data_IF_689626657977
#
_entry.id   IF_689626657977
#
_cell.length_a   1.000
_cell.length_b   1.000
_cell.length_c   1.000
_cell.angle_alpha   90.00
_cell.angle_beta   90.00
_cell.angle_gamma   90.00
#
_symmetry.space_group_name_H-M   'P 1'
#
loop_
_entity.id
_entity.type
_entity.pdbx_description
1 polymer ?
#
# COMPACT_ATOMS: atom_id res chain seq x y z
N UNK A 1 26.82 -12.08 -3.91
CA UNK A 1 25.75 -10.95 -3.17
C UNK A 1 25.14 -11.10 -2.39
N UNK A 2 24.55 -12.92 -1.90
CA UNK A 2 24.23 -13.13 -1.15
C UNK A 2 24.40 -13.94 -0.09
N UNK A 3 26.01 -14.03 -0.08
CA UNK A 3 26.52 -14.69 1.16
C UNK A 3 26.41 -14.26 2.64
N UNK A 4 27.29 -14.63 3.47
CA UNK A 4 27.28 -14.66 4.83
C UNK A 4 28.17 -13.30 5.42
N UNK A 5 27.73 -12.25 6.17
CA UNK A 5 28.55 -11.52 6.20
C UNK A 5 29.38 -11.33 7.84
N UNK A 6 30.56 -11.31 7.11
CA UNK A 6 31.58 -11.20 8.71
C UNK A 6 31.02 -10.33 9.94
N UNK A 7 30.77 -10.97 11.29
CA UNK A 7 30.07 -10.17 11.90
C UNK A 7 28.89 -10.21 12.14
N UNK A 8 28.15 -10.73 11.27
CA UNK A 8 26.70 -10.99 11.26
C UNK A 8 26.18 -12.48 11.78
N UNK A 9 24.81 -12.64 12.43
CA UNK A 9 24.07 -14.05 12.68
C UNK A 9 23.46 -14.33 11.45
N UNK A 10 22.71 -13.73 10.57
CA UNK A 10 22.39 -14.11 9.89
C UNK A 10 22.78 -14.02 8.19
N UNK A 11 22.05 -14.87 7.29
CA UNK A 11 22.84 -14.34 5.87
C UNK A 11 22.01 -13.16 5.56
N UNK A 12 22.18 -12.48 4.56
CA UNK A 12 21.89 -11.67 3.77
C UNK A 12 20.34 -11.59 3.21
N UNK A 13 19.63 -12.83 3.02
CA UNK A 13 18.45 -13.06 2.74
C UNK A 13 17.55 -12.84 3.79
N UNK A 14 18.15 -13.79 5.14
CA UNK A 14 17.37 -13.70 6.23
C UNK A 14 17.10 -12.21 6.50
N UNK A 15 18.05 -11.07 6.22
CA UNK A 15 17.88 -9.62 6.56
C UNK A 15 17.23 -8.76 6.13
N UNK A 16 16.93 -9.48 4.47
CA UNK A 16 16.43 -8.56 3.46
C UNK A 16 14.79 -9.13 3.78
N UNK A 17 14.51 -10.36 4.60
CA UNK A 17 13.22 -10.78 4.95
C UNK A 17 12.83 -9.88 5.96
N UNK A 18 13.43 -10.04 6.88
CA UNK A 18 13.62 -8.90 8.48
C UNK A 18 13.32 -7.72 8.16
N UNK A 19 13.80 -7.15 6.89
CA UNK A 19 13.06 -5.95 6.70
C UNK A 19 12.27 -5.63 6.21
N UNK A 20 11.30 -6.85 5.04
CA UNK A 20 9.94 -6.86 5.13
C UNK A 20 8.75 -6.27 6.26
N UNK A 21 9.49 -7.12 7.02
CA UNK A 21 8.16 -6.93 8.52
C UNK A 21 8.88 -5.93 8.97
N UNK A 22 9.38 -4.97 8.68
CA UNK A 22 9.18 -3.66 9.31
C UNK A 22 7.68 -2.59 8.56
N UNK A 23 7.19 -2.24 9.89
CA UNK A 23 6.14 -1.17 9.53
C UNK A 23 6.23 0.38 9.90
N UNK A 24 6.55 1.23 8.58
CA UNK A 24 6.67 1.87 8.44
C UNK A 24 5.51 2.71 7.67
N UNK A 25 5.19 4.10 8.42
CA UNK A 25 4.84 4.95 8.44
C UNK A 25 5.11 6.31 7.54
N UNK A 26 4.45 6.95 6.40
CA UNK A 26 5.38 7.98 5.92
C UNK A 26 4.79 9.24 5.70
N UNK A 27 4.65 10.51 6.23
CA UNK A 27 4.17 11.59 5.81
C UNK A 27 4.11 12.33 4.66
N UNK A 28 3.61 13.31 3.83
CA UNK A 28 4.30 14.44 3.21
C UNK A 28 5.48 14.03 2.17
N UNK A 29 5.74 12.99 2.14
CA UNK A 29 6.81 12.21 0.91
C UNK A 29 6.46 11.02 0.45
N UNK A 30 6.67 10.54 -0.72
CA UNK A 30 6.73 9.48 -1.59
C UNK A 30 8.04 8.71 -1.27
N UNK A 31 9.45 9.36 -0.93
CA UNK A 31 10.11 8.47 -1.13
C UNK A 31 11.23 9.09 -0.21
N UNK A 32 11.74 8.14 0.71
CA UNK A 32 12.87 8.89 1.67
C UNK A 32 13.96 7.79 1.54
N UNK A 33 15.14 8.33 2.04
CA UNK A 33 16.20 7.80 2.38
C UNK A 33 16.31 7.30 3.57
N UNK A 34 16.60 6.31 4.68
CA UNK A 34 16.80 6.50 5.96
C UNK A 34 18.32 5.55 5.94
N UNK A 35 19.09 5.76 6.67
CA UNK A 35 20.45 5.02 7.44
C UNK A 35 19.90 4.43 8.56
N UNK A 36 21.05 2.84 8.07
CA UNK A 36 21.02 2.03 9.56
C UNK A 36 22.66 2.01 10.03
N UNK A 37 22.88 2.32 11.25
CA UNK A 37 24.22 2.04 11.35
C UNK A 37 24.53 1.92 12.88
N UNK A 38 25.07 0.29 13.18
CA UNK A 38 25.26 -0.15 14.64
C UNK A 38 26.38 -0.86 14.36
N UNK A 39 27.21 -0.66 15.69
CA UNK A 39 28.39 -1.81 15.89
C UNK A 39 28.09 -2.02 17.38
N UNK A 40 29.02 -3.16 17.56
CA UNK A 40 28.99 -4.08 18.96
C UNK A 40 27.75 -4.95 18.73
N UNK A 41 28.37 -6.13 19.71
CA UNK A 41 27.71 -7.33 19.78
C UNK A 41 25.92 -7.00 20.52
N UNK A 42 25.40 -7.35 19.48
CA UNK A 42 23.49 -7.67 20.12
C UNK A 42 22.86 -7.45 18.66
N UNK A 43 21.44 -7.58 19.07
CA UNK A 43 20.73 -7.33 18.03
C UNK A 43 20.41 -5.96 17.56
N UNK A 44 20.02 -5.72 15.97
CA UNK A 44 19.85 -4.81 15.25
C UNK A 44 18.29 -4.46 14.90
N UNK A 45 17.70 -3.69 15.83
CA UNK A 45 15.90 -3.29 15.75
C UNK A 45 16.02 -2.33 14.59
N UNK A 46 14.47 -2.18 14.22
CA UNK A 46 14.04 -1.32 13.79
C UNK A 46 13.78 0.20 14.10
N UNK A 47 13.90 0.28 15.75
CA UNK A 47 14.08 1.28 15.86
C UNK A 47 16.06 1.83 16.23
N UNK A 48 16.69 1.09 15.78
CA UNK A 48 17.90 1.49 15.20
C UNK A 48 18.39 2.47 14.21
N UNK A 49 16.83 2.18 13.51
CA UNK A 49 17.28 3.41 12.14
C UNK A 49 16.81 4.70 12.12
N UNK A 50 18.04 5.20 11.76
CA UNK A 50 17.84 7.12 11.94
C UNK A 50 16.90 7.26 10.91
N UNK A 51 15.76 7.66 11.60
CA UNK A 51 14.56 8.38 10.84
C UNK A 51 14.52 9.84 10.74
N UNK A 52 13.97 10.26 9.03
CA UNK A 52 14.30 11.81 9.24
C UNK A 52 12.20 11.88 9.79
N UNK A 53 12.15 12.96 10.11
CA UNK A 53 10.94 13.49 10.84
C UNK A 53 9.49 13.05 9.32
N UNK A 54 9.89 12.79 8.70
CA UNK A 54 8.68 12.64 7.45
C UNK A 54 8.92 11.00 7.73
N UNK A 55 9.01 10.03 8.49
CA UNK A 55 8.92 8.80 8.68
C UNK A 55 9.09 8.41 9.98
N UNK A 56 7.95 7.06 10.40
CA UNK A 56 7.80 6.80 12.04
C UNK A 56 7.54 5.47 11.32
N UNK A 57 8.68 4.67 12.24
CA UNK A 57 8.50 3.02 12.41
C UNK A 57 7.21 2.94 14.01
N UNK A 58 6.66 2.27 13.23
CA UNK A 58 4.96 1.71 13.94
C UNK A 58 6.07 0.48 14.35
N UNK A 59 6.69 -0.60 14.44
CA UNK A 59 7.51 -1.59 15.28
C UNK A 59 8.73 -1.88 15.87
N UNK A 60 9.22 -0.60 16.64
CA UNK A 60 10.48 -0.52 17.22
C UNK A 60 11.29 -1.64 17.46
N UNK A 61 10.70 -2.38 17.96
CA UNK A 61 11.40 -3.57 18.59
C UNK A 61 11.54 -4.95 17.80
N UNK A 62 11.03 -4.75 16.35
CA UNK A 62 11.10 -5.73 15.25
C UNK A 62 12.94 -5.89 15.19
N UNK A 63 13.02 -7.04 15.39
CA UNK A 63 15.09 -7.12 14.69
C UNK A 63 14.67 -7.44 13.72
N UNK A 64 16.00 -7.29 13.28
CA UNK A 64 16.60 -7.03 11.58
C UNK A 64 17.44 -8.32 11.38
N UNK A 65 18.75 -8.17 12.37
CA UNK A 65 19.85 -8.79 12.74
C UNK A 65 20.68 -8.82 14.15
N UNK A 66 21.53 -9.88 14.25
CA UNK A 66 22.19 -10.21 14.85
C UNK A 66 23.85 -9.76 14.70
N UNK A 67 24.40 -8.95 15.85
CA UNK A 67 25.48 -8.30 15.35
C UNK A 67 26.57 -9.28 16.57
N UNK A 68 27.56 -10.19 15.82
CA UNK A 68 28.48 -10.78 16.85
C UNK A 68 29.59 -9.63 17.62
N UNK A 69 30.30 -9.98 18.80
CA UNK A 69 31.55 -8.78 18.86
C UNK A 69 32.40 -7.99 18.11
N UNK A 70 32.38 -8.32 16.92
CA UNK A 70 33.47 -7.32 16.14
C UNK A 70 32.68 -6.67 14.92
N UNK A 71 30.96 -7.39 14.87
CA UNK A 71 30.32 -7.16 14.20
C UNK A 71 29.85 -5.10 14.29
N UNK A 72 29.86 -5.38 12.68
CA UNK A 72 29.11 -4.14 12.60
C UNK A 72 28.31 -3.74 10.78
N UNK A 73 27.22 -3.12 11.15
CA UNK A 73 26.21 -3.07 9.77
C UNK A 73 26.32 -1.53 9.47
N UNK A 74 26.14 -1.58 8.24
CA UNK A 74 25.88 0.17 7.34
C UNK A 74 25.15 -0.09 6.34
N UNK A 75 24.16 0.23 6.46
CA UNK A 75 23.37 0.18 5.09
C UNK A 75 22.64 1.24 4.56
N UNK A 76 21.89 1.74 4.02
CA UNK A 76 21.10 2.75 3.65
C UNK A 76 19.96 2.15 2.75
N UNK A 77 18.28 2.41 3.57
CA UNK A 77 17.21 1.89 2.97
C UNK A 77 16.39 3.69 2.49
N UNK A 78 15.91 2.83 1.14
CA UNK A 78 15.10 3.83 -0.02
C UNK A 78 13.87 2.85 0.37
N UNK A 79 13.05 3.70 1.25
CA UNK A 79 11.59 3.77 1.30
C UNK A 79 10.42 4.07 0.36
N UNK A 80 9.97 3.69 -0.42
CA UNK A 80 8.76 4.70 -1.28
C UNK A 80 7.33 4.66 -0.09
N UNK A 81 6.44 5.25 -0.80
CA UNK A 81 5.23 5.07 -0.61
C UNK A 81 4.35 4.18 -1.80
N UNK A 82 3.65 3.22 -1.98
CA UNK A 82 2.71 2.74 -2.54
C UNK A 82 1.90 2.25 -2.36
N UNK A 83 0.66 1.76 -3.66
CA UNK A 83 -0.28 0.66 -3.05
C UNK A 83 -0.17 -0.93 -3.78
N UNK A 84 -1.09 -1.47 -3.05
CA UNK A 84 -0.68 -3.40 -3.46
C UNK A 84 0.76 -3.64 -3.34
N UNK A 85 1.07 -4.69 -4.09
CA UNK A 85 2.26 -5.62 -4.30
C UNK A 85 2.91 -5.21 -4.74
N UNK A 86 4.04 -5.16 -5.15
CA UNK A 86 5.42 -4.31 -6.42
C UNK A 86 6.03 -5.41 -5.83
N UNK A 87 6.68 -6.39 -7.02
CA UNK A 87 7.78 -7.75 -7.36
C UNK A 87 8.49 -6.55 -7.70
N UNK A 88 9.73 -6.83 -6.81
CA UNK A 88 11.63 -6.36 -7.41
C UNK A 88 11.75 -6.46 -8.98
N UNK A 89 10.85 -7.31 -9.61
CA UNK A 89 11.11 -7.24 -10.59
C UNK A 89 11.00 -6.54 -11.83
N UNK A 90 9.57 -5.52 -11.53
CA UNK A 90 8.48 -4.68 -12.04
C UNK A 90 9.42 -2.88 -11.69
N UNK A 91 10.31 -2.73 -10.52
CA UNK A 91 10.69 -1.76 -10.04
C UNK A 91 12.25 -1.64 -10.73
N UNK A 92 12.73 -3.22 -11.70
CA UNK A 92 14.14 -3.35 -12.30
C UNK A 92 14.11 -2.65 -14.00
N UNK A 93 12.89 -2.45 -14.21
CA UNK A 93 12.64 -2.34 -15.49
C UNK A 93 12.59 -0.53 -15.84
N UNK A 94 12.81 0.17 -14.81
CA UNK A 94 12.51 1.50 -15.07
C UNK A 94 13.69 2.30 -14.71
N UNK A 95 15.05 1.38 -14.18
CA UNK A 95 16.24 1.81 -13.25
C UNK A 95 17.81 0.70 -14.53
N UNK A 96 17.27 0.45 -15.65
CA UNK A 96 17.95 -0.80 -15.83
C UNK A 96 19.41 -0.01 -16.54
N UNK A 97 19.32 0.94 -16.39
CA UNK A 97 20.72 1.22 -17.20
C UNK A 97 22.01 1.99 -15.81
N UNK A 98 21.04 2.15 -14.41
CA UNK A 98 22.12 3.04 -13.78
C UNK A 98 22.27 2.44 -12.26
N UNK A 99 22.03 0.99 -12.30
CA UNK A 99 21.79 0.33 -11.06
C UNK A 99 23.12 0.16 -10.17
N UNK A 100 23.65 1.07 -9.35
CA UNK A 100 24.88 0.67 -8.43
C UNK A 100 24.99 -0.48 -8.19
N UNK A 101 26.00 -0.79 -8.03
CA UNK A 101 26.91 -2.53 -7.14
C UNK A 101 26.34 -2.19 -6.07
N UNK A 102 26.19 -3.12 -5.33
CA UNK A 102 25.31 -3.49 -4.34
C UNK A 102 24.21 -2.76 -3.78
N UNK A 103 23.38 -2.84 -4.66
CA UNK A 103 21.66 -2.39 -4.35
C UNK A 103 21.39 -3.85 -4.42
N UNK A 104 20.91 -3.56 -3.50
CA UNK A 104 19.62 -5.30 -3.28
C UNK A 104 18.51 -4.36 -3.18
N UNK A 105 17.32 -4.97 -4.15
CA UNK A 105 16.20 -4.89 -4.28
C UNK A 105 15.34 -5.76 -3.58
N UNK A 106 14.19 -5.19 -2.62
CA UNK A 106 12.82 -6.04 -2.14
C UNK A 106 11.72 -6.09 -3.21
N UNK A 107 10.86 -7.27 -3.05
CA UNK A 107 9.54 -6.79 -3.17
C UNK A 107 8.66 -5.55 -2.02
N UNK A 108 7.95 -5.38 -2.28
CA UNK A 108 7.13 -4.09 -1.87
C UNK A 108 6.21 -4.46 -1.37
N UNK A 109 5.40 -4.84 -0.22
CA UNK A 109 4.25 -4.55 0.24
C UNK A 109 3.61 -3.43 0.96
N UNK A 110 2.80 -2.94 -0.03
CA UNK A 110 1.67 -1.02 0.70
C UNK A 110 0.80 -1.63 1.13
N UNK A 111 0.47 -2.95 1.45
CA UNK A 111 -0.68 -2.82 2.19
C UNK A 111 -0.62 -3.08 3.78
N UNK A 112 -1.73 -1.97 4.75
CA UNK A 112 -1.28 -2.33 5.99
C UNK A 112 -2.26 -3.42 6.34
N UNK A 113 -3.34 -3.74 5.72
CA UNK A 113 -3.97 -5.31 6.15
C UNK A 113 -3.25 -6.40 6.07
N UNK A 114 -3.12 -7.17 7.09
CA UNK A 114 -2.54 -8.60 7.15
C UNK A 114 -3.09 -9.56 6.97
N UNK A 115 -4.46 -9.84 7.36
CA UNK A 115 -5.75 -10.29 7.57
C UNK A 115 -7.07 -9.96 7.29
N UNK A 116 -7.91 -10.73 6.48
CA UNK A 116 -8.97 -10.38 6.95
C UNK A 116 -9.83 -11.50 6.51
N UNK A 117 -10.96 -11.60 7.61
CA UNK A 117 -12.10 -12.62 7.54
C UNK A 117 -13.12 -12.15 7.92
N UNK A 118 -14.52 -12.79 6.73
CA UNK A 118 -15.93 -12.50 7.44
C UNK A 118 -16.92 -13.43 8.26
N UNK A 119 -18.03 -13.17 8.42
CA UNK A 119 -19.22 -13.99 8.50
C UNK A 119 -20.37 -13.34 8.56
N UNK A 120 -21.43 -14.47 7.76
CA UNK A 120 -22.43 -13.73 7.69
C UNK A 120 -23.47 -13.96 8.33
N UNK A 121 -24.46 -13.65 9.59
CA UNK A 121 -24.43 -14.49 10.42
C UNK A 121 -26.59 -13.97 10.34
N UNK A 122 -27.67 -14.19 10.41
CA UNK A 122 -28.72 -13.90 10.24
C UNK A 122 -29.14 -12.87 11.71
N UNK A 123 -29.58 -11.69 11.50
CA UNK A 123 -29.93 -10.72 12.30
C UNK A 123 -31.51 -10.50 11.84
N UNK A 124 -32.22 -10.46 13.54
CA UNK A 124 -33.23 -9.86 14.05
C UNK A 124 -33.69 -8.17 14.21
N UNK A 125 -33.95 -7.73 13.73
CA UNK A 125 -34.99 -5.68 14.23
C UNK A 125 -35.86 -6.05 14.25
N UNK A 126 -36.48 -6.03 15.31
CA UNK A 126 -37.87 -5.86 15.40
C UNK A 126 -38.74 -7.00 14.84
N UNK A 127 -39.60 -6.69 14.05
CA UNK A 127 -40.40 -7.48 13.20
C UNK A 127 -39.87 -8.36 12.25
N UNK A 128 -38.56 -7.72 11.43
CA UNK A 128 -37.42 -7.68 10.35
C UNK A 128 -36.90 -9.09 10.35
N UNK A 129 -36.91 -10.11 10.23
CA UNK A 129 -36.31 -11.19 10.34
C UNK A 129 -35.30 -12.00 8.97
N UNK A 130 -35.40 -11.09 8.01
CA UNK A 130 -34.65 -11.43 7.00
C UNK A 130 -33.40 -10.57 6.53
N UNK A 131 -32.79 -10.13 7.41
CA UNK A 131 -31.82 -9.47 7.59
C UNK A 131 -30.33 -10.08 7.74
N UNK A 132 -29.35 -10.17 7.21
CA UNK A 132 -28.08 -10.04 7.53
C UNK A 132 -27.53 -9.27 8.43
N UNK A 133 -26.56 -9.81 9.20
CA UNK A 133 -25.73 -9.34 10.14
C UNK A 133 -23.71 -9.62 9.48
N UNK A 134 -23.45 -8.46 8.80
CA UNK A 134 -22.05 -9.09 8.49
C UNK A 134 -20.80 -8.59 9.62
N UNK A 135 -20.07 -8.99 9.83
CA UNK A 135 -19.00 -9.73 10.40
C UNK A 135 -17.59 -9.85 10.33
N UNK A 136 -16.99 -8.34 10.36
CA UNK A 136 -15.26 -8.36 9.77
C UNK A 136 -14.69 -8.27 11.33
N UNK A 137 -13.54 -9.23 10.60
CA UNK A 137 -12.44 -9.95 11.32
C UNK A 137 -11.23 -9.07 10.72
N UNK A 138 -10.37 -7.96 11.35
CA UNK A 138 -9.31 -7.07 10.37
C UNK A 138 -8.42 -7.37 11.37
N UNK A 139 -7.01 -7.74 10.99
CA UNK A 139 -5.40 -7.59 11.34
C UNK A 139 -5.05 -7.26 10.59
N UNK A 140 -4.91 -5.60 11.20
CA UNK A 140 -3.47 -4.75 10.74
C UNK A 140 -2.23 -4.86 10.98
N UNK A 141 -1.28 -3.91 10.34
CA UNK A 141 0.62 -4.09 10.72
C UNK A 141 0.57 -2.95 12.16
N UNK A 142 -0.37 -2.33 12.04
CA UNK A 142 0.15 -1.13 13.23
C UNK A 142 -0.10 -0.02 12.62
N UNK A 143 0.44 0.26 11.19
CA UNK A 143 0.46 1.57 10.20
C UNK A 143 -0.88 2.42 10.15
N UNK A 144 -2.14 1.74 10.31
CA UNK A 144 -3.59 2.42 10.30
C UNK A 144 -4.74 1.39 11.20
N UNK A 145 -5.16 2.01 11.47
CA UNK A 145 -6.81 1.16 12.47
C UNK A 145 -7.64 0.87 11.59
N UNK A 146 -8.24 -0.44 11.82
CA UNK A 146 -9.39 -1.01 11.56
C UNK A 146 -10.23 -0.21 10.42
N UNK A 147 -11.01 0.92 11.09
CA UNK A 147 -11.90 1.11 10.56
C UNK A 147 -11.31 1.88 9.75
N UNK A 148 -10.66 2.58 9.71
CA UNK A 148 -9.90 3.76 8.87
C UNK A 148 -9.64 2.74 7.35
N UNK A 149 -9.38 1.60 7.11
CA UNK A 149 -8.48 0.88 6.36
C UNK A 149 -9.87 -0.27 5.76
N UNK A 150 -11.15 0.08 6.92
CA UNK A 150 -12.33 -0.17 5.89
C UNK A 150 -12.74 0.94 5.02
N UNK A 151 -13.23 2.18 5.87
CA UNK A 151 -13.63 3.21 5.04
C UNK A 151 -12.80 3.80 4.05
N UNK A 152 -11.28 3.62 3.92
CA UNK A 152 -10.39 3.70 2.90
C UNK A 152 -10.64 3.04 1.63
N UNK A 153 -10.96 1.48 1.89
CA UNK A 153 -11.37 0.90 0.55
C UNK A 153 -12.79 0.85 0.11
N UNK A 154 -13.50 1.52 0.92
CA UNK A 154 -15.21 1.70 0.58
C UNK A 154 -15.18 3.07 -0.08
N UNK A 155 -14.04 3.52 0.07
CA UNK A 155 -14.22 4.89 -1.11
C UNK A 155 -13.62 4.67 -2.08
N UNK A 156 -12.14 3.79 -2.24
CA UNK A 156 -11.65 3.12 -3.26
C UNK A 156 -12.85 2.90 -4.24
N UNK A 157 -13.28 1.68 -4.02
CA UNK A 157 -15.08 1.00 -4.51
C UNK A 157 -15.78 2.48 -4.79
N UNK A 158 -15.96 3.11 -4.11
CA UNK A 158 -17.18 3.98 -4.85
C UNK A 158 -16.25 4.83 -5.80
N UNK A 159 -15.15 5.43 -5.83
CA UNK A 159 -14.49 5.77 -6.86
C UNK A 159 -14.32 5.21 -7.77
N UNK A 160 -14.16 3.85 -8.25
CA UNK A 160 -14.00 2.87 -9.38
C UNK A 160 -15.54 2.56 -10.04
N UNK A 161 -16.03 2.86 -9.17
CA UNK A 161 -17.57 2.62 -9.50
C UNK A 161 -18.18 4.06 -9.93
N UNK A 162 -17.84 4.68 -9.55
CA UNK A 162 -18.24 6.50 -10.08
C UNK A 162 -18.06 6.87 -11.92
N UNK A 163 -17.26 6.19 -12.30
CA UNK A 163 -16.84 6.19 -13.71
C UNK A 163 -18.23 5.49 -14.41
N UNK A 164 -19.04 4.63 -13.32
CA UNK A 164 -19.99 3.94 -14.50
C UNK A 164 -21.35 4.63 -14.30
N UNK A 165 -21.42 5.72 -13.25
CA UNK A 165 -22.22 6.23 -12.96
C UNK A 165 -22.27 7.55 -13.57
N UNK A 166 -21.18 8.03 -13.78
CA UNK A 166 -21.13 9.37 -15.20
C UNK A 166 -21.68 9.23 -16.52
N UNK A 167 -20.94 7.99 -17.03
CA UNK A 167 -20.57 7.62 -17.96
C UNK A 167 -22.46 7.58 -18.73
N UNK A 168 -23.38 7.01 -17.49
CA UNK A 168 -24.74 6.91 -17.55
C UNK A 168 -25.33 8.52 -17.65
N UNK A 169 -25.03 9.37 -17.03
CA UNK A 169 -24.95 10.89 -16.82
C UNK A 169 -24.51 11.56 -18.30
N UNK A 170 -23.37 11.40 -18.48
CA UNK A 170 -22.54 11.68 -20.35
C UNK A 170 -23.47 11.14 -21.27
N UNK A 171 -24.39 9.74 -21.27
CA UNK A 171 -24.91 9.34 -22.24
C UNK A 171 -26.31 10.26 -22.20
N UNK A 172 -27.02 10.44 -20.81
CA UNK A 172 -27.91 11.18 -21.00
C UNK A 172 -28.08 12.69 -21.46
N UNK A 173 -27.32 13.44 -21.22
CA UNK A 173 -26.93 14.80 -21.32
C UNK A 173 -26.40 14.69 -23.15
N UNK A 174 -25.69 13.56 -23.79
CA UNK A 174 -25.58 13.39 -25.12
C UNK A 174 -27.00 13.33 -26.21
N UNK A 175 -28.14 12.73 -25.80
CA UNK A 175 -29.30 12.68 -25.98
C UNK A 175 -29.85 13.99 -25.83
N UNK A 176 -30.21 14.85 -24.29
CA UNK A 176 -30.65 15.84 -24.71
C UNK A 176 -30.10 16.93 -25.35
N UNK A 177 -28.39 17.22 -25.46
CA UNK A 177 -28.39 17.98 -26.47
C UNK A 177 -28.82 17.56 -27.86
N UNK A 178 -28.92 16.28 -28.62
CA UNK A 178 -29.18 15.57 -29.79
C UNK A 178 -30.52 15.86 -30.02
N UNK A 179 -31.50 16.12 -28.83
CA UNK A 179 -32.52 16.24 -29.33
C UNK A 179 -33.27 17.51 -28.84
N UNK A 180 -32.55 18.67 -28.76
CA UNK A 180 -32.24 19.97 -29.08
C UNK A 180 -32.13 20.60 -30.27
N UNK A 181 -31.14 19.96 -30.78
CA UNK A 181 -30.14 20.65 -32.32
C UNK A 181 -31.25 19.82 -33.22
N UNK A 182 -32.30 19.99 -33.39
CA UNK A 182 -33.50 19.06 -34.27
C UNK A 182 -33.60 20.60 -35.19
N UNK A 183 -33.50 21.13 -35.99
CA UNK A 183 -33.15 22.07 -37.32
C UNK A 183 -34.98 22.63 -36.73
N UNK A 184 -35.23 23.53 -36.49
CA UNK A 184 -36.89 23.78 -36.27
C UNK A 184 -37.02 24.59 -38.00
N UNK A 185 -36.07 24.24 -38.88
CA UNK A 185 -36.33 23.99 -40.72
C UNK A 185 -37.60 22.91 -40.54
N UNK A 186 -37.03 21.55 -39.94
CA UNK A 186 -37.81 19.89 -40.03
C UNK A 186 -38.96 20.61 -39.89
N UNK A 187 -39.92 21.04 -38.49
CA UNK A 187 -40.69 21.67 -38.20
C UNK A 187 -41.63 22.80 -39.07
N UNK A 188 -41.28 23.11 -40.29
CA UNK A 188 -42.27 23.71 -41.11
C UNK A 188 -43.58 22.60 -41.54
N UNK A 189 -44.59 23.22 -41.44
CA UNK A 189 -45.71 22.13 -42.30
C UNK A 189 -45.35 22.46 -43.82
N UNK A 190 -45.48 21.59 -44.64
CA UNK A 190 -45.87 21.77 -45.70
C UNK A 190 -47.27 22.30 -46.24
N UNK A 191 -47.34 23.85 -46.74
CA UNK A 191 -48.36 24.00 -47.16
C UNK A 191 -48.33 23.66 -48.70
N UNK A 192 -49.47 22.86 -49.00
CA UNK A 192 -50.09 22.55 -50.45
C UNK A 192 -50.12 23.40 -50.99
#
# INVERSE_FOLDING_TARGET
>A
EYTAVEGLQEDIIEILLNLKGIALRMHEREEAVLTLSKSGAGPVTAGDIQLDHTVEVVNPDHVICNLTQDGSINMRLKVSRGVGYQPATQLTIGEAETRPIGRLQLDASFCPVRKVAYSVDAARVEQRTNLDKLILDIETNGTMDCEGAVKLAANILADQLSVFVDFKARQAVEIEEKEQEIDPVLLRPIDD
#
